data_IF_259293261929
#
_entry.id   IF_259293261929
#
_cell.length_a   1.000
_cell.length_b   1.000
_cell.length_c   1.000
_cell.angle_alpha   90.00
_cell.angle_beta   90.00
_cell.angle_gamma   90.00
#
_symmetry.space_group_name_H-M   'P 1'
#
loop_
_entity.id
_entity.type
_entity.pdbx_description
1 polymer ?
#
# COMPACT_ATOMS: atom_id res chain seq x y z
N UNK A 1 10.90 -24.76 -6.88
CA UNK A 1 11.30 -25.21 -5.82
C UNK A 1 10.53 -26.19 -5.12
N UNK A 2 10.71 -27.32 -5.08
CA UNK A 2 9.52 -28.30 -4.42
C UNK A 2 8.59 -27.91 -3.21
N UNK A 3 7.06 -28.29 -3.26
CA UNK A 3 6.33 -27.77 -2.37
C UNK A 3 6.54 -28.05 -0.99
N UNK A 4 7.35 -29.00 -0.28
CA UNK A 4 7.75 -30.00 0.85
C UNK A 4 8.96 -28.52 1.14
N UNK A 5 9.89 -28.35 0.09
CA UNK A 5 11.23 -27.29 0.45
C UNK A 5 10.11 -26.14 1.38
N UNK A 6 9.36 -25.29 0.18
CA UNK A 6 8.47 -24.16 0.76
C UNK A 6 8.10 -24.35 1.74
N UNK A 7 7.42 -25.92 2.29
CA UNK A 7 6.55 -25.73 3.53
C UNK A 7 7.65 -25.86 4.82
N UNK A 8 8.63 -26.09 4.77
CA UNK A 8 9.65 -26.64 5.56
C UNK A 8 10.34 -24.79 5.65
N UNK A 9 10.78 -24.14 4.67
CA UNK A 9 11.29 -22.75 4.92
C UNK A 9 11.00 -21.79 5.31
N UNK A 10 9.15 -21.74 4.71
CA UNK A 10 8.10 -20.79 4.97
C UNK A 10 6.75 -20.91 5.81
N UNK A 11 6.41 -21.83 5.39
CA UNK A 11 4.82 -22.91 6.27
C UNK A 11 5.21 -22.97 7.88
N UNK A 12 6.33 -23.53 8.17
CA UNK A 12 7.16 -23.86 9.92
C UNK A 12 7.14 -22.26 10.38
N UNK A 13 7.63 -21.74 9.38
CA UNK A 13 7.68 -19.77 10.57
C UNK A 13 6.68 -19.08 10.13
N UNK A 14 5.71 -19.10 9.65
CA UNK A 14 4.45 -18.44 9.85
C UNK A 14 3.23 -19.49 10.85
N UNK A 15 3.43 -20.50 10.66
CA UNK A 15 2.62 -21.24 12.01
C UNK A 15 3.07 -21.08 13.61
N UNK A 16 4.47 -20.97 13.46
CA UNK A 16 5.42 -20.46 14.58
C UNK A 16 4.84 -19.03 15.22
N UNK A 17 4.70 -18.10 14.38
CA UNK A 17 4.90 -16.81 14.71
C UNK A 17 3.34 -16.16 14.54
N UNK A 18 2.95 -16.65 13.37
CA UNK A 18 1.54 -15.96 13.30
C UNK A 18 0.61 -17.55 14.08
N UNK A 19 0.86 -18.41 14.04
CA UNK A 19 -0.57 -19.34 14.41
C UNK A 19 -1.16 -20.42 13.68
N UNK A 20 -1.20 -19.31 12.76
CA UNK A 20 -1.48 -20.20 11.12
C UNK A 20 -1.03 -19.94 9.87
N UNK A 21 -1.04 -20.44 9.04
CA UNK A 21 -0.59 -20.00 7.33
C UNK A 21 -1.54 -19.36 6.91
N UNK A 22 -2.90 -19.12 7.50
CA UNK A 22 -3.65 -17.66 6.58
C UNK A 22 -3.36 -16.37 7.32
N UNK A 23 -3.15 -15.89 8.76
CA UNK A 23 -2.93 -15.45 9.57
C UNK A 23 -1.91 -14.76 9.18
N UNK A 24 -0.76 -15.90 8.49
CA UNK A 24 0.66 -14.91 8.58
C UNK A 24 0.43 -13.65 7.00
N UNK A 25 -0.34 -14.95 5.79
CA UNK A 25 -1.00 -14.52 4.83
C UNK A 25 -1.71 -13.16 4.71
N UNK A 26 -2.51 -12.69 5.61
CA UNK A 26 -3.29 -11.81 6.36
C UNK A 26 -2.56 -10.61 6.62
N UNK A 27 -1.00 -11.13 7.34
CA UNK A 27 -0.14 -10.20 8.05
C UNK A 27 0.69 -9.65 6.69
N UNK A 28 0.84 -10.30 5.54
CA UNK A 28 1.76 -10.17 4.38
C UNK A 28 0.80 -8.93 3.74
N UNK A 29 -0.61 -9.23 3.61
CA UNK A 29 -1.58 -8.50 2.84
C UNK A 29 -1.94 -7.32 3.15
N UNK A 30 -1.36 -7.38 4.59
CA UNK A 30 -2.22 -5.74 5.68
C UNK A 30 -0.51 -5.34 5.32
N UNK A 31 1.03 -5.66 6.09
CA UNK A 31 1.88 -5.41 6.14
C UNK A 31 3.06 -5.65 5.08
N UNK A 32 2.76 -5.84 3.91
CA UNK A 32 3.27 -6.26 2.90
C UNK A 32 4.98 -7.63 3.38
N UNK A 33 6.12 -7.30 2.47
CA UNK A 33 6.77 -8.55 3.01
C UNK A 33 7.52 -8.37 4.18
N UNK A 34 7.40 -7.22 4.46
CA UNK A 34 8.34 -6.84 5.70
C UNK A 34 7.52 -7.43 6.92
N UNK A 35 6.65 -7.94 7.09
CA UNK A 35 5.61 -8.65 8.37
C UNK A 35 5.81 -10.00 7.78
N UNK A 36 6.51 -10.39 6.77
CA UNK A 36 7.20 -12.04 6.67
C UNK A 36 8.51 -12.46 7.05
N UNK A 37 8.88 -11.04 6.94
CA UNK A 37 10.53 -11.08 6.97
C UNK A 37 11.19 -11.19 8.82
N UNK A 38 10.33 -10.59 9.60
CA UNK A 38 10.01 -10.48 10.50
C UNK A 38 9.89 -11.68 11.59
N UNK A 39 8.97 -12.76 10.80
CA UNK A 39 8.68 -13.97 11.04
C UNK A 39 9.77 -15.01 10.05
N UNK A 40 10.90 -14.24 10.19
CA UNK A 40 12.07 -14.94 9.58
C UNK A 40 12.43 -15.50 8.06
N UNK A 41 11.16 -15.61 7.32
CA UNK A 41 11.47 -15.36 6.25
C UNK A 41 12.42 -14.58 5.03
N UNK A 42 12.85 -15.39 4.13
CA UNK A 42 13.95 -14.87 3.04
C UNK A 42 12.85 -13.69 2.57
N UNK A 43 13.43 -12.42 1.95
CA UNK A 43 13.24 -11.80 1.35
C UNK A 43 12.71 -11.83 0.23
N UNK A 44 13.39 -12.84 -0.43
CA UNK A 44 12.90 -13.60 -2.09
C UNK A 44 11.58 -14.65 -1.67
N UNK A 45 11.40 -15.14 -0.58
CA UNK A 45 10.06 -16.09 -0.33
C UNK A 45 9.19 -14.61 -0.10
N UNK A 46 9.59 -13.99 1.20
CA UNK A 46 8.79 -13.35 1.30
C UNK A 46 7.74 -11.88 0.45
N UNK A 47 8.28 -11.75 -0.55
CA UNK A 47 7.80 -10.96 -2.00
C UNK A 47 7.14 -11.47 -2.39
N UNK A 48 7.08 -13.02 -2.44
CA UNK A 48 6.28 -13.76 -4.07
C UNK A 48 5.36 -13.84 -2.92
N UNK A 49 5.32 -14.63 -1.93
CA UNK A 49 4.03 -14.29 -0.84
C UNK A 49 3.31 -13.50 -0.77
N UNK A 50 3.82 -11.88 -0.39
CA UNK A 50 3.26 -10.51 -0.79
C UNK A 50 2.27 -10.54 -1.63
N UNK A 51 2.55 -10.58 -2.84
CA UNK A 51 1.96 -10.35 -4.49
C UNK A 51 0.65 -11.57 -4.47
N UNK A 52 1.37 -12.25 -3.80
CA UNK A 52 -0.35 -13.82 -3.45
C UNK A 52 -1.05 -13.26 -2.99
N UNK A 53 -0.53 -12.58 -1.86
CA UNK A 53 -1.38 -12.59 -0.68
C UNK A 53 -2.26 -11.18 -0.51
N UNK A 54 -1.48 -10.23 -1.29
CA UNK A 54 -2.49 -9.18 -1.70
C UNK A 54 -3.39 -9.25 -2.68
N UNK A 55 -3.12 -10.00 -3.86
CA UNK A 55 -4.03 -10.58 -4.72
C UNK A 55 -5.13 -11.46 -4.26
N UNK A 56 -4.88 -12.59 -3.42
CA UNK A 56 -5.72 -13.39 -3.02
C UNK A 56 -6.63 -13.66 -1.56
N UNK A 57 -5.95 -12.75 -0.61
CA UNK A 57 -7.08 -12.50 0.85
C UNK A 57 -7.50 -11.35 1.18
N UNK A 58 -8.63 -10.74 1.14
CA UNK A 58 -9.08 -9.65 1.68
C UNK A 58 -9.10 -9.28 2.73
N UNK A 59 -8.39 -8.47 2.58
CA UNK A 59 -7.86 -7.64 3.79
C UNK A 59 -9.72 -7.24 4.37
N UNK A 60 -10.28 -7.36 5.81
CA UNK A 60 -11.47 -7.28 5.70
C UNK A 60 -11.22 -5.66 6.66
N UNK A 61 -11.81 -4.72 6.25
CA UNK A 61 -12.56 -3.29 6.54
C UNK A 61 -13.35 -2.68 5.77
N UNK A 62 -13.22 -1.13 5.81
CA UNK A 62 -13.84 -0.30 5.29
C UNK A 62 -12.51 0.12 4.11
N UNK A 63 -12.89 0.37 3.07
CA UNK A 63 -12.35 1.08 1.49
C UNK A 63 -12.74 2.69 1.43
N UNK A 64 -12.17 3.40 1.46
CA UNK A 64 -13.00 4.55 0.53
C UNK A 64 -11.75 5.16 -0.38
N UNK A 65 -12.70 6.24 -1.23
CA UNK A 65 -11.77 6.15 -2.34
C UNK A 65 -12.08 7.77 -2.90
N UNK A 66 -11.22 8.10 -3.50
CA UNK A 66 -10.80 9.51 -4.14
C UNK A 66 -9.69 10.01 -4.98
N UNK A 67 -9.95 11.31 -5.89
CA UNK A 67 -9.33 11.39 -7.21
C UNK A 67 -8.21 12.60 -6.64
N UNK A 68 -6.96 11.74 -7.48
CA UNK A 68 -5.73 13.44 -7.53
C UNK A 68 -6.06 13.65 -8.37
N UNK A 69 -5.84 14.99 -9.43
CA UNK A 69 -5.92 15.54 -10.05
C UNK A 69 -4.14 16.22 -10.25
N UNK A 70 -3.15 15.44 -10.60
CA UNK A 70 -1.93 16.25 -10.67
C UNK A 70 -1.17 16.38 -11.87
N UNK A 71 -0.60 17.57 -12.17
CA UNK A 71 -0.20 18.09 -13.31
C UNK A 71 1.45 18.57 -12.92
N UNK A 72 2.50 18.36 -13.95
CA UNK A 72 3.64 18.60 -13.90
C UNK A 72 4.69 19.55 -14.97
N UNK A 73 4.87 20.51 -15.26
CA UNK A 73 5.25 21.47 -16.42
C UNK A 73 6.65 21.34 -16.34
N UNK A 74 7.17 20.55 -15.68
CA UNK A 74 8.91 20.04 -15.41
C UNK A 74 9.24 19.11 -16.13
N UNK A 75 10.35 18.36 -16.49
CA UNK A 75 11.02 17.59 -17.81
C UNK A 75 10.35 16.27 -17.57
N UNK A 76 10.94 15.94 -15.77
CA UNK A 76 10.59 14.54 -14.91
C UNK A 76 8.76 14.78 -14.30
N UNK A 77 8.14 15.54 -14.77
CA UNK A 77 7.10 15.43 -14.17
C UNK A 77 5.96 14.18 -13.91
N UNK A 78 6.45 13.05 -14.64
CA UNK A 78 5.72 11.88 -14.27
C UNK A 78 7.02 10.96 -13.62
N UNK A 79 8.23 11.28 -13.33
CA UNK A 79 8.87 10.90 -12.42
C UNK A 79 8.92 11.31 -11.38
N UNK A 80 8.57 12.97 -10.80
CA UNK A 80 8.14 13.65 -9.77
C UNK A 80 6.75 13.04 -9.17
N UNK A 81 5.67 12.92 -10.05
CA UNK A 81 4.55 12.99 -9.36
C UNK A 81 4.37 11.45 -8.93
N UNK A 82 4.92 10.48 -9.64
CA UNK A 82 5.28 8.73 -9.38
C UNK A 82 5.87 8.36 -8.34
N UNK A 83 7.04 9.86 -7.57
CA UNK A 83 7.63 9.57 -6.58
C UNK A 83 7.15 10.20 -5.23
N UNK A 84 6.35 11.19 -5.26
CA UNK A 84 5.39 11.74 -4.27
C UNK A 84 3.94 10.95 -3.98
N UNK A 85 3.64 10.38 -4.99
CA UNK A 85 2.27 9.03 -5.01
C UNK A 85 2.87 7.84 -4.31
N UNK A 86 4.18 7.12 -4.22
CA UNK A 86 4.51 6.31 -3.55
C UNK A 86 4.88 6.81 -2.55
N UNK A 87 5.67 7.98 -2.17
CA UNK A 87 5.56 8.61 -0.66
C UNK A 87 4.55 8.86 0.22
N UNK A 88 3.63 9.17 -0.41
CA UNK A 88 2.13 9.66 -0.03
C UNK A 88 1.51 8.39 0.61
N UNK A 89 1.65 6.96 0.07
CA UNK A 89 1.38 5.94 0.14
C UNK A 89 1.45 5.60 1.39
N UNK A 90 3.13 5.77 1.62
CA UNK A 90 3.65 4.92 3.61
C UNK A 90 2.91 6.35 4.35
N UNK A 91 2.75 7.62 4.06
CA UNK A 91 1.79 8.39 5.15
C UNK A 91 0.57 7.28 5.54
N UNK A 92 0.36 7.10 4.80
CA UNK A 92 -1.36 5.97 5.04
C UNK A 92 -0.94 4.64 6.14
N UNK A 93 0.23 4.09 5.58
CA UNK A 93 0.86 3.10 6.71
C UNK A 93 1.07 3.50 8.23
N UNK A 94 1.34 4.62 8.51
CA UNK A 94 1.80 5.68 9.13
C UNK A 94 0.56 5.73 10.27
N UNK A 95 -0.63 5.69 9.65
CA UNK A 95 -1.94 6.01 9.96
C UNK A 95 -2.63 4.57 9.98
N UNK A 96 -2.30 3.22 10.07
CA UNK A 96 -3.12 2.08 10.43
C UNK A 96 -4.07 1.80 9.20
N UNK A 97 -3.40 2.20 7.67
CA UNK A 97 -4.78 2.19 6.70
C UNK A 97 -3.32 1.79 5.47
N UNK A 98 -4.11 0.82 4.65
CA UNK A 98 -3.40 0.04 3.20
C UNK A 98 -3.90 1.64 2.29
N UNK A 99 -3.11 2.26 1.91
CA UNK A 99 -3.25 3.21 0.39
C UNK A 99 -2.86 2.11 -0.92
N UNK A 100 -3.47 2.53 -1.64
CA UNK A 100 -3.40 1.95 -3.19
C UNK A 100 -3.55 3.00 -4.26
N UNK A 101 -2.73 3.10 -5.12
CA UNK A 101 -2.97 4.22 -6.10
C UNK A 101 -2.97 3.88 -7.11
N UNK A 102 -3.91 4.36 -7.99
CA UNK A 102 -4.18 3.75 -9.68
C UNK A 102 -4.13 5.15 -10.94
N UNK A 103 -3.39 5.14 -11.94
CA UNK A 103 -3.68 5.59 -12.35
C UNK A 103 -4.75 5.97 -13.81
N UNK A 104 -5.61 6.49 -13.55
CA UNK A 104 -6.66 6.76 -14.34
C UNK A 104 -6.61 7.67 -15.94
N UNK A 105 -5.02 7.79 -16.02
CA UNK A 105 -4.56 8.56 -17.09
C UNK A 105 -4.66 10.06 -16.85
N UNK A 106 -3.77 10.25 -17.05
CA UNK A 106 -3.06 11.79 -17.00
C UNK A 106 -3.84 12.92 -17.33
N UNK A 107 -4.60 13.36 -16.04
CA UNK A 107 -3.54 13.92 -15.12
C UNK A 107 -4.16 13.22 -13.69
N UNK A 108 -5.10 12.13 -13.72
CA UNK A 108 -6.03 12.02 -12.96
C UNK A 108 -5.52 10.59 -12.03
N UNK A 109 -5.69 10.45 -10.86
CA UNK A 109 -4.89 9.48 -10.14
C UNK A 109 -5.78 9.02 -9.14
N UNK A 110 -6.26 7.93 -8.86
CA UNK A 110 -7.29 7.15 -8.36
C UNK A 110 -6.21 6.81 -6.68
N UNK A 111 -6.94 7.19 -5.35
CA UNK A 111 -6.59 6.57 -4.16
C UNK A 111 -7.56 6.06 -3.43
N UNK A 112 -7.29 4.57 -3.17
CA UNK A 112 -8.05 4.11 -2.42
C UNK A 112 -7.29 3.93 -0.64
N UNK A 113 -7.92 4.08 0.21
CA UNK A 113 -7.47 3.84 1.85
C UNK A 113 -7.89 2.82 2.41
N UNK A 114 -7.87 1.75 2.61
CA UNK A 114 -8.74 1.03 3.28
C UNK A 114 -8.32 0.70 4.78
N UNK A 115 -8.93 0.72 5.88
CA UNK A 115 -9.13 0.98 7.27
C UNK A 115 -9.97 -0.45 8.05
N UNK A 116 -9.40 -0.08 9.12
CA UNK A 116 -10.64 -0.92 10.26
C UNK A 116 -11.82 -0.60 10.06
N UNK A 117 -12.32 0.78 9.89
CA UNK A 117 -13.26 1.45 9.93
C UNK A 117 -13.34 2.84 9.24
N UNK A 118 -14.55 3.53 8.78
CA UNK A 118 -14.86 4.46 8.40
C UNK A 118 -13.73 5.58 9.03
N UNK A 119 -13.79 5.88 10.37
CA UNK A 119 -13.58 7.11 10.68
C UNK A 119 -12.03 6.92 10.39
N UNK A 120 -11.57 5.93 10.75
CA UNK A 120 -9.80 5.66 10.41
C UNK A 120 -9.00 5.90 9.02
N UNK A 121 -10.71 5.39 8.06
CA UNK A 121 -9.92 5.51 6.88
C UNK A 121 -9.93 7.18 6.36
N UNK A 122 -10.80 7.86 6.70
CA UNK A 122 -10.81 9.02 6.89
C UNK A 122 -10.03 9.92 6.95
N UNK A 123 -9.41 9.83 8.15
CA UNK A 123 -8.61 10.37 8.77
C UNK A 123 -7.11 10.04 8.39
N UNK A 124 -6.78 8.89 7.91
CA UNK A 124 -5.64 8.10 6.86
C UNK A 124 -5.42 8.96 5.53
N UNK A 125 -6.84 9.53 4.94
CA UNK A 125 -7.26 9.80 3.62
C UNK A 125 -6.70 11.33 3.43
N UNK A 126 -7.34 11.82 4.30
CA UNK A 126 -7.03 13.32 5.01
C UNK A 126 -5.34 13.68 5.30
N UNK A 127 -4.89 12.96 5.54
CA UNK A 127 -3.55 12.81 6.23
C UNK A 127 -2.67 12.58 4.72
N UNK A 128 -3.04 11.66 4.12
CA UNK A 128 -2.48 11.80 2.39
C UNK A 128 -2.51 12.66 1.38
N UNK A 129 -3.80 13.21 1.82
CA UNK A 129 -4.16 14.04 0.40
C UNK A 129 -3.22 15.68 1.29
N UNK A 130 -3.17 16.17 2.15
CA UNK A 130 -2.63 17.08 2.76
C UNK A 130 -1.14 16.82 2.70
N UNK A 131 -0.10 15.57 2.74
CA UNK A 131 1.09 15.35 2.38
C UNK A 131 1.05 15.62 0.99
N UNK A 132 0.09 15.02 0.38
CA UNK A 132 0.44 15.33 -1.24
C UNK A 132 0.51 16.35 -1.60
N UNK A 133 0.20 17.44 -1.03
CA UNK A 133 -0.47 18.63 -1.51
C UNK A 133 0.68 19.62 -0.99
N UNK A 134 0.97 19.22 -0.03
CA UNK A 134 2.22 20.23 0.77
C UNK A 134 3.47 19.92 -0.21
N UNK A 135 3.77 18.82 -0.59
CA UNK A 135 4.68 17.87 -1.35
C UNK A 135 4.54 18.67 -2.74
N UNK A 136 3.74 18.74 -3.27
CA UNK A 136 3.81 19.24 -4.63
C UNK A 136 3.51 20.81 -4.92
N UNK A 137 3.46 21.53 -3.68
CA UNK A 137 3.61 22.82 -3.72
C UNK A 137 5.09 23.30 -3.99
N UNK A 138 5.88 22.61 -3.74
CA UNK A 138 7.25 22.99 -4.11
C UNK A 138 7.27 22.35 -5.87
N UNK A 139 6.73 21.94 -6.75
CA UNK A 139 7.02 21.25 -7.64
C UNK A 139 6.22 22.59 -8.40
N UNK A 140 6.51 22.90 -9.94
CA UNK A 140 6.34 23.66 -10.85
C UNK A 140 4.99 22.86 -11.54
N UNK A 141 3.68 23.16 -11.14
CA UNK A 141 2.15 22.33 -11.38
C UNK A 141 1.03 22.78 -10.49
N UNK A 142 0.07 21.96 -10.79
CA UNK A 142 -1.06 21.87 -10.08
C UNK A 142 -1.21 20.28 -9.03
N UNK A 143 -2.07 20.56 -8.58
CA UNK A 143 -2.84 19.27 -7.91
C UNK A 143 -4.07 19.87 -6.98
N UNK A 144 -4.72 19.40 -7.42
CA UNK A 144 -6.75 19.30 -6.63
C UNK A 144 -6.89 17.47 -6.11
N UNK A 145 -7.68 17.88 -5.46
CA UNK A 145 -7.92 16.45 -4.77
C UNK A 145 -9.83 16.62 -5.08
N UNK A 146 -10.34 15.19 -5.55
CA UNK A 146 -12.36 15.31 -5.50
C UNK A 146 -12.55 14.01 -4.64
N UNK A 147 -13.88 14.14 -4.00
CA UNK A 147 -14.28 13.01 -3.29
C UNK A 147 -15.24 11.84 -4.85
N UNK A 148 -14.96 10.87 -4.85
CA UNK A 148 -15.54 9.59 -5.59
C UNK A 148 -16.80 9.88 -5.21
#
# INVERSE_FOLDING_TARGET
>A
MEVEDLYSKAGVKLLDHYGSLYAGLEAAAKGGAAALVEAGLSKKIARTLEETAKDKIVVKGVTIQGILEITSLEAKGVEDIKGTLLEAKKVAAEHDAVANLYSLGAPKYRIEVTADDYKAAEAALEKVVEFTKDTWANYNGKISYSRS
#
